data_IF_202234271181
#
_entry.id   IF_202234271181
#
_cell.length_a   1.000
_cell.length_b   1.000
_cell.length_c   1.000
_cell.angle_alpha   90.00
_cell.angle_beta   90.00
_cell.angle_gamma   90.00
#
_symmetry.space_group_name_H-M   'P 1'
#
loop_
_entity.id
_entity.type
_entity.pdbx_description
1 polymer ?
#
# COMPACT_ATOMS: atom_id res chain seq x y z
N UNK A 1 -3.77 -41.01 -57.56
CA UNK A 1 -3.29 -41.17 -56.31
C UNK A 1 -4.18 -39.80 -55.68
N UNK A 2 -5.36 -40.20 -55.14
CA UNK A 2 -5.92 -38.90 -54.50
C UNK A 2 -5.92 -39.15 -52.83
N UNK A 3 -5.50 -38.10 -52.40
CA UNK A 3 -5.43 -37.78 -51.14
C UNK A 3 -5.44 -36.28 -50.60
N UNK A 4 -6.66 -35.43 -50.27
CA UNK A 4 -7.29 -34.43 -49.87
C UNK A 4 -6.95 -35.14 -48.39
N UNK A 5 -5.90 -33.76 -47.91
CA UNK A 5 -5.86 -33.70 -46.33
C UNK A 5 -5.76 -32.14 -46.08
N UNK A 6 -7.38 -31.82 -45.57
CA UNK A 6 -8.27 -30.83 -44.83
C UNK A 6 -8.47 -31.55 -43.34
N UNK A 7 -7.28 -31.05 -42.39
CA UNK A 7 -7.91 -30.84 -41.20
C UNK A 7 -6.91 -29.33 -40.20
N UNK A 8 -7.55 -28.40 -40.25
CA UNK A 8 -8.91 -27.51 -39.40
C UNK A 8 -7.91 -27.09 -38.18
N UNK A 9 -6.99 -26.34 -38.30
CA UNK A 9 -7.40 -25.08 -37.00
C UNK A 9 -7.44 -25.63 -35.52
N UNK A 10 -7.06 -26.17 -34.71
CA UNK A 10 -6.82 -25.87 -33.47
C UNK A 10 -7.05 -24.54 -33.12
N UNK A 11 -8.47 -23.92 -32.94
CA UNK A 11 -8.47 -22.65 -31.87
C UNK A 11 -7.64 -23.06 -30.52
N UNK A 12 -6.61 -22.50 -30.79
CA UNK A 12 -5.85 -22.54 -29.30
C UNK A 12 -6.86 -21.46 -28.48
N UNK A 13 -8.26 -21.34 -27.69
CA UNK A 13 -8.29 -20.77 -26.95
C UNK A 13 -8.10 -20.72 -25.49
N UNK A 14 -7.08 -20.27 -25.73
CA UNK A 14 -6.77 -19.98 -24.05
C UNK A 14 -7.80 -18.91 -23.40
N UNK A 15 -8.74 -19.08 -23.22
CA UNK A 15 -10.07 -18.35 -22.15
C UNK A 15 -8.52 -18.77 -20.42
N UNK A 16 -7.88 -18.91 -20.59
CA UNK A 16 -7.48 -18.69 -18.83
C UNK A 16 -7.54 -17.71 -18.77
N UNK A 17 -8.13 -17.23 -17.46
CA UNK A 17 -7.95 -16.16 -16.78
C UNK A 17 -6.37 -16.15 -16.24
N UNK A 18 -5.47 -15.64 -16.69
CA UNK A 18 -4.37 -16.00 -16.06
C UNK A 18 -4.25 -15.03 -14.80
N UNK A 19 -5.29 -15.58 -13.37
CA UNK A 19 -5.49 -15.39 -12.09
C UNK A 19 -3.60 -15.36 -11.90
N UNK A 20 -2.85 -14.00 -11.85
CA UNK A 20 -1.56 -13.45 -11.28
C UNK A 20 -1.59 -13.43 -9.62
N UNK A 21 -1.86 -14.43 -8.91
CA UNK A 21 -1.87 -14.02 -7.91
C UNK A 21 -0.60 -13.95 -7.30
N UNK A 22 -0.60 -12.99 -6.65
CA UNK A 22 -0.26 -12.56 -5.48
C UNK A 22 1.46 -12.29 -5.59
N UNK A 23 1.92 -12.39 -6.70
CA UNK A 23 3.34 -11.62 -7.09
C UNK A 23 3.65 -10.16 -7.54
N UNK A 24 2.55 -9.47 -7.12
CA UNK A 24 2.72 -7.72 -8.04
C UNK A 24 1.88 -7.59 -6.63
N UNK A 25 2.52 -6.86 -6.09
CA UNK A 25 2.03 -5.28 -5.30
C UNK A 25 1.23 -5.50 -3.85
N UNK A 26 2.17 -6.00 -2.79
CA UNK A 26 1.74 -5.63 -1.41
C UNK A 26 3.61 -6.02 -1.03
N UNK A 27 4.63 -5.84 -1.83
CA UNK A 27 5.93 -6.41 -1.45
C UNK A 27 6.63 -5.02 -0.80
N UNK A 28 6.40 -3.66 -1.15
CA UNK A 28 7.08 -2.37 -1.61
C UNK A 28 6.72 -1.84 -0.30
N UNK A 29 5.24 -2.32 0.23
CA UNK A 29 5.02 -1.48 1.31
C UNK A 29 5.43 -2.61 2.36
N UNK A 30 5.15 -3.53 2.49
CA UNK A 30 5.34 -5.18 3.55
C UNK A 30 6.80 -4.45 3.72
N UNK A 31 7.51 -4.15 2.75
CA UNK A 31 9.34 -4.01 3.20
C UNK A 31 9.54 -2.73 3.95
N UNK A 32 8.80 -1.67 3.56
CA UNK A 32 8.78 -0.77 3.71
C UNK A 32 8.83 -0.29 5.47
N UNK A 33 7.48 -1.18 5.81
CA UNK A 33 6.93 -1.32 7.26
C UNK A 33 7.39 -2.93 7.46
N UNK A 34 8.27 -2.91 8.02
CA UNK A 34 9.28 -4.36 8.04
C UNK A 34 9.02 -3.95 9.57
N UNK A 35 9.44 -5.20 10.29
CA UNK A 35 10.14 -5.16 11.90
C UNK A 35 9.09 -4.41 12.88
N UNK A 36 7.58 -4.58 12.37
CA UNK A 36 6.80 -3.98 13.06
C UNK A 36 6.43 -4.35 14.54
N UNK A 37 6.73 -3.52 15.47
CA UNK A 37 6.33 -4.31 16.93
C UNK A 37 4.34 -3.84 16.84
N UNK A 38 4.09 -4.43 17.51
CA UNK A 38 2.27 -4.77 17.74
C UNK A 38 2.14 -3.42 18.63
N UNK A 39 1.02 -2.25 17.93
CA UNK A 39 0.70 -1.00 18.17
C UNK A 39 -0.15 -0.89 19.47
N UNK A 40 -0.82 -1.67 19.87
CA UNK A 40 -1.71 -2.21 21.23
C UNK A 40 -1.09 -1.57 22.10
N UNK A 41 -1.33 -0.72 22.95
CA UNK A 41 -1.43 -0.19 24.84
C UNK A 41 -0.18 0.78 24.36
N UNK A 42 0.47 1.29 23.75
CA UNK A 42 1.90 2.43 23.87
C UNK A 42 1.07 3.79 24.59
N UNK A 43 2.20 4.05 25.39
CA UNK A 43 2.00 5.50 26.51
C UNK A 43 2.77 6.04 26.46
N UNK A 44 3.27 7.22 25.57
CA UNK A 44 4.46 8.16 25.56
C UNK A 44 5.94 7.34 25.40
N UNK A 45 6.09 6.38 24.35
CA UNK A 45 6.78 6.01 23.82
C UNK A 45 7.53 6.68 22.81
N UNK A 46 9.26 6.81 22.80
CA UNK A 46 10.05 7.60 22.27
C UNK A 46 10.14 6.93 21.30
N UNK A 47 10.38 7.55 19.98
CA UNK A 47 10.46 7.19 18.41
C UNK A 47 11.16 8.49 18.05
N UNK A 48 11.23 8.20 16.76
CA UNK A 48 11.93 9.35 15.78
C UNK A 48 11.26 8.73 14.50
N UNK A 49 11.08 10.00 13.06
CA UNK A 49 10.86 9.80 11.98
C UNK A 49 12.13 8.82 11.20
N UNK A 50 11.77 7.90 10.80
CA UNK A 50 12.80 7.10 10.03
C UNK A 50 12.89 6.56 8.57
N UNK A 51 11.49 7.20 8.04
CA UNK A 51 11.38 7.23 6.60
C UNK A 51 9.93 7.47 6.33
N UNK A 52 9.38 8.16 4.94
CA UNK A 52 8.11 8.59 4.85
C UNK A 52 8.20 8.10 2.86
N UNK A 53 6.97 7.74 2.83
CA UNK A 53 7.13 7.29 1.49
C UNK A 53 5.36 7.58 1.10
N UNK A 54 5.07 7.45 -0.31
CA UNK A 54 3.69 7.31 -1.23
C UNK A 54 3.24 6.20 -1.39
N UNK A 55 2.29 5.86 -1.21
CA UNK A 55 1.51 4.35 -1.93
C UNK A 55 -0.04 4.84 -2.29
N UNK A 56 -0.82 3.98 -3.34
CA UNK A 56 -1.70 3.55 -3.40
C UNK A 56 -2.66 2.98 -2.96
N UNK A 57 -3.45 3.43 -2.39
CA UNK A 57 -4.44 1.90 -1.30
C UNK A 57 -5.66 1.94 -1.98
N UNK A 58 -5.96 0.80 -2.00
CA UNK A 58 -7.17 0.17 -2.86
C UNK A 58 -8.52 0.43 -2.01
N UNK A 59 -9.53 0.13 -2.72
CA UNK A 59 -11.10 0.02 -1.52
C UNK A 59 -10.71 -1.15 -0.90
N UNK A 60 -10.07 -2.12 -1.30
CA UNK A 60 -10.30 -3.40 -0.44
C UNK A 60 -8.93 -3.10 0.86
N UNK A 61 -7.74 -2.33 0.64
CA UNK A 61 -7.18 -1.80 1.75
C UNK A 61 -5.79 -2.33 1.57
N UNK A 62 -5.53 -2.79 0.02
CA UNK A 62 -3.92 -2.85 -0.43
C UNK A 62 -3.20 -1.85 -0.47
N UNK A 63 -1.82 -2.05 0.08
CA UNK A 63 -0.97 -0.73 -0.76
C UNK A 63 -0.08 -1.03 -1.87
N UNK A 64 -0.48 -0.47 -2.80
CA UNK A 64 1.24 -0.50 -3.33
C UNK A 64 1.96 0.76 -3.96
N UNK A 65 3.28 -0.10 -4.04
CA UNK A 65 3.48 1.48 -4.45
C UNK A 65 3.70 1.98 -5.79
N UNK A 66 4.28 3.58 -6.32
CA UNK A 66 4.09 4.01 -7.34
C UNK A 66 4.27 2.86 -8.70
N UNK A 67 5.57 2.37 -8.47
CA UNK A 67 6.53 1.48 -9.12
C UNK A 67 5.02 0.14 -9.82
N UNK A 68 4.65 -0.59 -8.39
CA UNK A 68 3.95 -1.52 -8.56
C UNK A 68 2.53 -0.96 -9.08
N UNK A 69 2.24 0.17 -8.53
CA UNK A 69 0.55 0.81 -9.34
C UNK A 69 0.65 1.26 -10.70
N UNK A 70 1.87 1.79 -11.24
CA UNK A 70 2.00 2.10 -12.55
C UNK A 70 2.24 0.58 -13.81
N UNK A 71 3.29 -0.11 -12.97
CA UNK A 71 2.92 -1.62 -13.51
C UNK A 71 1.62 -2.35 -13.73
N UNK A 72 0.65 -2.11 -12.44
CA UNK A 72 -0.29 -2.87 -12.68
C UNK A 72 -1.41 -2.47 -13.38
N UNK A 73 -1.35 -0.90 -13.88
CA UNK A 73 -2.17 -0.12 -14.02
C UNK A 73 -2.03 0.30 -15.82
N UNK A 74 -0.81 -0.50 -16.21
CA UNK A 74 -0.37 -0.28 -17.41
C UNK A 74 -1.69 -0.78 -18.27
N UNK A 75 -1.70 -0.58 -19.78
CA UNK A 75 -2.59 -0.67 -21.10
C UNK A 75 -2.09 -1.99 -21.13
N UNK A 76 -1.34 -2.59 -21.22
CA UNK A 76 -0.94 -3.94 -21.67
C UNK A 76 -1.68 -5.09 -20.84
N UNK A 77 -1.91 -4.42 -19.35
CA UNK A 77 -2.35 -5.07 -18.16
C UNK A 77 -4.13 -4.86 -17.83
N UNK A 78 -4.35 -3.85 -18.51
CA UNK A 78 -5.36 -2.99 -18.29
C UNK A 78 -6.56 -4.01 -17.69
N UNK A 79 -6.82 -5.56 -18.56
CA UNK A 79 -7.96 -6.19 -18.43
C UNK A 79 -7.86 -7.37 -17.51
N UNK A 80 -6.41 -7.11 -16.98
CA UNK A 80 -6.31 -8.49 -15.72
C UNK A 80 -6.77 -7.81 -14.26
N UNK A 81 -7.27 -8.80 -13.97
CA UNK A 81 -7.43 -8.41 -12.37
C UNK A 81 -6.58 -8.64 -11.39
N UNK A 82 -6.37 -8.20 -10.13
CA UNK A 82 -5.43 -8.45 -8.90
C UNK A 82 -6.31 -8.19 -7.38
N UNK A 83 -6.12 -9.24 -6.96
CA UNK A 83 -6.88 -8.51 -5.29
C UNK A 83 -8.30 -8.77 -5.95
N UNK A 84 -9.07 -9.35 -6.59
CA UNK A 84 -10.07 -9.35 -7.00
C UNK A 84 -10.90 -8.10 -7.83
N UNK A 85 -9.92 -7.05 -7.74
CA UNK A 85 -9.95 -5.74 -8.95
C UNK A 85 -9.51 -6.00 -9.90
N UNK A 86 -10.15 -5.40 -11.40
CA UNK A 86 -9.24 -4.60 -12.52
C UNK A 86 -8.43 -4.05 -12.25
N UNK A 87 -7.28 -4.52 -13.61
CA UNK A 87 -6.38 -3.05 -13.17
C UNK A 87 -7.33 -1.92 -13.40
N UNK A 88 -8.29 -1.86 -14.77
CA UNK A 88 -8.97 -0.51 -14.32
C UNK A 88 -9.64 0.09 -13.44
N UNK A 89 -9.82 -0.58 -12.68
CA UNK A 89 -10.74 -0.30 -11.39
C UNK A 89 -9.84 -0.30 -10.19
N UNK A 90 -8.75 -0.66 -10.77
CA UNK A 90 -7.25 -0.51 -9.35
C UNK A 90 -7.53 0.94 -9.71
N UNK A 91 -7.22 1.26 -11.52
CA UNK A 91 -6.67 3.10 -11.66
C UNK A 91 -7.60 3.77 -11.56
N UNK A 92 -8.73 3.74 -11.36
CA UNK A 92 -10.01 4.51 -11.16
C UNK A 92 -10.25 4.88 -10.10
N UNK A 93 -10.25 3.88 -9.21
CA UNK A 93 -10.58 4.18 -7.72
C UNK A 93 -9.74 4.18 -6.54
N UNK A 94 -8.27 3.73 -7.26
CA UNK A 94 -6.76 3.75 -6.02
C UNK A 94 -6.84 5.42 -5.36
N UNK A 95 -6.51 5.49 -4.09
CA UNK A 95 -6.26 6.57 -3.85
C UNK A 95 -4.88 6.96 -3.22
N UNK A 96 -4.33 7.97 -3.42
CA UNK A 96 -2.86 7.90 -2.57
C UNK A 96 -3.02 8.48 -1.30
N UNK A 97 -2.21 7.76 -0.35
CA UNK A 97 -1.79 6.91 1.45
C UNK A 97 -0.11 7.78 0.94
N UNK A 98 -0.01 8.31 2.12
CA UNK A 98 1.16 8.99 2.68
C UNK A 98 1.28 7.98 3.84
N UNK A 99 2.27 7.23 3.99
CA UNK A 99 2.61 6.39 5.43
C UNK A 99 4.05 7.05 5.42
N UNK A 100 4.21 7.40 6.81
CA UNK A 100 5.08 7.53 7.77
C UNK A 100 5.55 6.37 8.61
N UNK A 101 7.11 6.57 8.64
CA UNK A 101 7.84 4.80 9.11
C UNK A 101 8.22 5.60 11.06
N UNK A 102 7.94 5.48 11.76
CA UNK A 102 8.41 5.62 13.18
C UNK A 102 8.98 4.45 13.42
N UNK A 103 10.68 4.63 14.54
CA UNK A 103 11.10 3.94 14.69
C UNK A 103 11.48 3.74 16.17
N UNK A 104 11.09 3.46 17.34
CA UNK A 104 11.03 3.77 18.21
C UNK A 104 12.51 3.59 19.25
N UNK A 105 13.14 4.32 19.76
CA UNK A 105 14.26 4.55 19.86
C UNK A 105 15.16 3.24 20.99
N UNK A 106 14.08 2.37 21.65
CA UNK A 106 14.84 1.48 22.45
C UNK A 106 14.83 0.60 22.22
N UNK A 107 13.75 -0.22 21.18
CA UNK A 107 13.72 -1.24 20.47
C UNK A 107 13.93 -1.31 19.16
N UNK A 108 14.33 -0.32 18.32
CA UNK A 108 14.52 -0.41 17.09
C UNK A 108 13.61 -1.48 16.01
N UNK A 109 11.99 -1.49 16.82
CA UNK A 109 11.31 -1.66 16.08
C UNK A 109 10.67 -0.59 15.55
N UNK A 110 9.52 -0.83 14.54
CA UNK A 110 9.16 0.25 13.83
C UNK A 110 7.53 0.22 13.62
N UNK A 111 6.94 1.21 13.63
CA UNK A 111 5.25 1.60 13.36
C UNK A 111 4.88 2.33 12.00
N UNK A 112 4.02 1.75 11.44
CA UNK A 112 3.59 2.57 10.21
C UNK A 112 2.26 3.19 10.48
N UNK A 113 2.38 4.89 9.81
CA UNK A 113 1.03 5.41 10.22
C UNK A 113 0.65 5.85 8.42
N UNK A 114 -0.55 5.46 8.14
CA UNK A 114 -1.00 5.93 6.55
C UNK A 114 -2.00 6.88 7.07
N UNK A 115 -1.93 7.98 6.15
CA UNK A 115 -3.19 9.04 5.86
C UNK A 115 -3.33 9.14 4.37
N UNK A 116 -4.28 9.27 4.37
CA UNK A 116 -5.00 10.04 2.88
C UNK A 116 -4.23 11.13 2.88
N UNK A 117 -3.65 11.45 1.05
CA UNK A 117 -3.34 12.51 0.90
C UNK A 117 -4.52 13.91 0.28
N UNK A 118 -4.39 14.74 1.02
CA UNK A 118 -4.82 16.20 0.21
C UNK A 118 -4.11 16.97 -0.73
N UNK A 119 -3.22 16.97 -0.51
CA UNK A 119 -2.01 17.46 -1.68
C UNK A 119 -1.12 16.78 -2.17
N UNK A 120 -0.33 16.72 -3.36
CA UNK A 120 0.86 15.82 -3.60
C UNK A 120 2.18 16.97 -3.13
N UNK A 121 2.09 17.81 -3.24
CA UNK A 121 2.97 18.91 -3.08
C UNK A 121 3.22 19.37 -1.65
N UNK A 122 2.54 19.52 -0.95
CA UNK A 122 2.41 20.24 0.32
C UNK A 122 2.72 19.04 1.14
N UNK A 123 2.43 17.61 1.11
CA UNK A 123 3.14 16.90 1.85
C UNK A 123 4.02 16.11 1.22
N UNK A 124 4.68 16.24 -0.23
CA UNK A 124 6.40 16.44 -0.13
C UNK A 124 7.20 16.67 0.56
N UNK A 125 7.24 18.27 0.51
CA UNK A 125 7.85 18.86 1.09
C UNK A 125 8.14 19.27 2.66
N UNK A 126 6.59 19.33 3.22
CA UNK A 126 6.24 18.79 5.05
C UNK A 126 7.21 17.61 5.54
N UNK A 127 7.27 16.89 4.58
CA UNK A 127 7.46 15.32 5.20
C UNK A 127 9.38 15.36 4.95
N UNK A 128 9.86 16.11 4.09
CA UNK A 128 11.07 15.91 4.34
C UNK A 128 11.87 16.56 5.72
N UNK A 129 11.14 17.48 5.50
CA UNK A 129 11.40 18.22 6.90
C UNK A 129 11.08 17.92 8.71
N UNK A 130 10.37 16.43 8.31
CA UNK A 130 10.60 16.04 9.49
C UNK A 130 11.01 14.71 9.80
N UNK A 131 11.77 13.89 8.63
CA UNK A 131 12.53 13.55 8.93
C UNK A 131 13.65 13.32 9.78
N UNK A 132 13.98 12.48 10.89
CA UNK A 132 14.66 12.22 12.08
C UNK A 132 14.64 13.16 13.08
N UNK A 133 13.32 14.07 12.79
CA UNK A 133 12.54 14.49 14.40
C UNK A 133 12.24 13.84 15.80
N UNK A 134 12.39 13.85 16.50
CA UNK A 134 12.00 13.08 17.53
C UNK A 134 10.82 13.03 18.38
N UNK A 135 9.53 12.10 18.75
CA UNK A 135 8.61 12.07 18.91
C UNK A 135 8.31 11.21 20.12
N UNK A 136 6.51 11.42 21.23
CA UNK A 136 6.43 10.73 21.77
C UNK A 136 5.30 10.14 21.08
N UNK A 137 5.27 8.70 20.97
CA UNK A 137 3.82 8.17 20.56
C UNK A 137 3.22 7.90 21.62
N UNK A 138 1.76 7.93 21.32
CA UNK A 138 0.47 7.07 22.16
C UNK A 138 -0.33 6.46 21.59
N UNK A 139 -0.88 5.05 21.90
CA UNK A 139 -2.11 4.49 21.25
C UNK A 139 -3.47 5.13 21.65
N UNK A 140 -3.83 5.77 20.63
CA UNK A 140 -5.42 6.02 21.29
C UNK A 140 -6.65 5.20 20.89
N UNK A 141 -6.50 4.22 20.26
CA UNK A 141 -6.97 2.98 20.02
C UNK A 141 -6.57 1.61 20.20
N UNK A 142 -6.63 0.90 20.69
CA UNK A 142 -6.33 -0.09 21.21
C UNK A 142 -5.73 -1.16 20.22
N UNK A 143 -5.97 -0.34 18.44
CA UNK A 143 -5.48 -0.97 17.62
C UNK A 143 -5.18 0.06 16.58
N UNK A 144 -4.59 0.06 15.90
CA UNK A 144 -3.95 0.71 14.19
C UNK A 144 -5.38 0.72 13.39
N UNK A 145 -5.13 1.50 12.52
CA UNK A 145 -6.19 1.88 11.71
C UNK A 145 -5.84 0.97 10.31
N UNK A 146 -6.64 0.17 9.87
CA UNK A 146 -6.24 -0.77 8.80
C UNK A 146 -6.47 0.09 7.48
N UNK A 147 -6.26 -0.80 6.35
CA UNK A 147 -6.01 0.02 4.83
C UNK A 147 -7.25 0.60 4.68
N UNK A 148 -8.54 -0.64 4.85
CA UNK A 148 -9.86 -0.27 4.47
C UNK A 148 -10.63 1.07 5.40
N UNK A 149 -10.10 1.08 6.59
CA UNK A 149 -10.75 2.03 7.87
C UNK A 149 -10.10 3.67 6.79
N UNK A 150 -8.87 3.13 6.32
CA UNK A 150 -8.01 4.35 5.86
C UNK A 150 -8.61 5.17 4.42
N UNK A 151 -8.98 4.03 3.77
CA UNK A 151 -9.42 3.74 2.32
C UNK A 151 -10.55 5.33 2.13
N UNK A 152 -11.56 4.68 3.38
CA UNK A 152 -12.95 5.52 3.50
C UNK A 152 -12.75 6.27 4.62
N UNK A 153 -11.96 7.13 4.58
CA UNK A 153 -11.43 8.13 6.05
C UNK A 153 -12.05 7.65 7.69
N UNK A 154 -12.37 6.75 7.28
CA UNK A 154 -12.91 6.24 9.09
C UNK A 154 -12.54 5.95 10.05
N UNK A 155 -10.53 5.98 9.64
CA UNK A 155 -9.84 5.58 10.08
C UNK A 155 -8.87 6.97 11.56
N UNK A 156 -9.40 7.74 11.52
CA UNK A 156 -9.26 8.91 11.76
C UNK A 156 -8.77 8.68 13.36
N UNK A 157 -7.28 8.79 13.66
CA UNK A 157 -6.38 8.89 14.73
C UNK A 157 -6.44 7.54 15.55
N UNK A 158 -5.30 6.91 14.77
CA UNK A 158 -4.71 6.01 15.75
C UNK A 158 -4.07 6.17 16.65
N UNK A 159 -2.70 7.13 16.38
CA UNK A 159 -1.68 7.30 17.00
C UNK A 159 -1.81 8.54 17.56
N UNK A 160 -1.59 9.24 18.57
CA UNK A 160 -1.30 11.17 18.85
C UNK A 160 0.62 10.98 18.92
N UNK A 161 0.75 11.65 18.99
CA UNK A 161 1.83 11.89 18.48
C UNK A 161 1.97 13.53 19.45
N UNK A 162 3.02 13.52 19.73
CA UNK A 162 3.61 14.90 20.59
C UNK A 162 5.03 15.15 19.62
N UNK A 163 5.80 16.00 19.08
CA UNK A 163 7.33 16.27 18.98
C UNK A 163 7.49 16.36 20.28
N UNK A 164 9.04 16.24 20.61
CA UNK A 164 9.51 16.34 21.66
C UNK A 164 11.05 17.77 21.44
#
# INVERSE_FOLDING_TARGET
>A
MKSLSIIFISLFTLNGCAYYSHQFGLGDHSAFCSNIENDRDRHNEKYYISGSQFFYITKNGDYYSEKEFNQLTSPTLINVSYGGLSAKELKDTAKKAFTVKFTNTNTNKNICSSTLVSSDSYEKNYMDSILGRKLLISSEKGKGASGKEIYRDEGKKSLSIQYL
#
